data_IF_629477394938
#
_entry.id   IF_629477394938
#
_cell.length_a   1.000
_cell.length_b   1.000
_cell.length_c   1.000
_cell.angle_alpha   90.00
_cell.angle_beta   90.00
_cell.angle_gamma   90.00
#
_symmetry.space_group_name_H-M   'P 1'
#
loop_
_entity.id
_entity.type
_entity.pdbx_description
1 polymer ?
#
# COMPACT_ATOMS: atom_id res chain seq x y z
N UNK A 1 -15.57 -28.36 -24.15
CA UNK A 1 -14.27 -28.91 -22.91
C UNK A 1 -14.29 -27.36 -22.76
N UNK A 2 -14.62 -26.76 -20.97
CA UNK A 2 -14.82 -24.96 -20.77
C UNK A 2 -12.85 -24.76 -20.49
N UNK A 3 -12.74 -23.59 -21.18
CA UNK A 3 -12.16 -22.82 -20.38
C UNK A 3 -12.66 -21.36 -20.09
N UNK A 4 -13.16 -20.91 -19.12
CA UNK A 4 -13.59 -19.74 -18.97
C UNK A 4 -12.66 -18.85 -18.67
N UNK A 5 -12.12 -18.16 -19.73
CA UNK A 5 -11.65 -16.56 -19.36
C UNK A 5 -12.26 -15.99 -19.30
N UNK A 6 -12.55 -15.49 -18.06
CA UNK A 6 -13.38 -14.18 -17.91
C UNK A 6 -12.17 -13.16 -17.76
N UNK A 7 -12.29 -12.38 -18.60
CA UNK A 7 -11.57 -11.42 -18.49
C UNK A 7 -12.90 -10.38 -19.11
N UNK A 8 -13.26 -10.00 -18.05
CA UNK A 8 -14.32 -9.14 -17.51
C UNK A 8 -13.99 -7.07 -18.11
N UNK A 9 -14.66 -7.23 -19.31
CA UNK A 9 -14.55 -5.61 -19.41
C UNK A 9 -14.74 -4.75 -18.46
N UNK A 10 -13.69 -4.24 -18.01
CA UNK A 10 -14.45 -2.96 -17.08
C UNK A 10 -13.92 -1.51 -17.73
N UNK A 11 -15.13 -0.71 -17.86
CA UNK A 11 -14.57 1.04 -17.83
C UNK A 11 -14.83 2.02 -17.45
N UNK A 12 -13.69 2.27 -16.90
CA UNK A 12 -13.87 3.67 -15.94
C UNK A 12 -14.44 4.81 -16.59
N UNK A 13 -15.49 5.33 -16.43
CA UNK A 13 -16.09 6.52 -16.70
C UNK A 13 -16.12 7.66 -15.84
N UNK A 14 -15.40 8.28 -15.41
CA UNK A 14 -15.38 9.47 -14.58
C UNK A 14 -15.43 8.41 -13.30
N UNK A 15 -16.61 8.71 -12.25
CA UNK A 15 -16.65 8.38 -11.02
C UNK A 15 -17.09 7.37 -10.90
N UNK A 16 -17.82 6.09 -12.11
CA UNK A 16 -18.07 5.17 -11.98
C UNK A 16 -17.64 4.16 -13.11
N UNK A 17 -17.46 2.73 -12.57
CA UNK A 17 -16.90 1.47 -13.09
C UNK A 17 -18.18 0.93 -13.91
N UNK A 18 -18.18 0.92 -15.19
CA UNK A 18 -19.20 -0.17 -16.02
C UNK A 18 -18.13 -1.50 -16.33
N UNK A 19 -18.78 -2.36 -15.79
CA UNK A 19 -18.81 -3.64 -16.21
C UNK A 19 -20.10 -4.48 -16.81
N UNK A 20 -19.88 -6.05 -17.35
CA UNK A 20 -21.10 -6.17 -17.96
C UNK A 20 -21.45 -7.39 -16.76
N UNK A 21 -20.33 -7.83 -16.02
CA UNK A 21 -20.68 -8.67 -15.11
C UNK A 21 -21.36 -8.36 -13.74
N UNK A 22 -22.61 -9.10 -13.06
CA UNK A 22 -23.09 -9.11 -11.95
C UNK A 22 -21.73 -8.56 -10.48
N UNK A 23 -21.11 -9.44 -10.87
CA UNK A 23 -19.71 -9.21 -9.62
C UNK A 23 -18.67 -8.48 -9.92
N UNK A 24 -17.61 -7.47 -9.37
CA UNK A 24 -16.81 -7.02 -9.68
C UNK A 24 -15.87 -6.75 -8.57
N UNK A 25 -14.58 -7.77 -8.64
CA UNK A 25 -13.45 -7.66 -8.17
C UNK A 25 -12.61 -6.55 -8.30
N UNK A 26 -12.21 -5.14 -7.27
CA UNK A 26 -11.48 -3.99 -7.59
C UNK A 26 -10.64 -3.75 -6.60
N UNK A 27 -9.30 -3.58 -7.24
CA UNK A 27 -8.26 -3.12 -6.43
C UNK A 27 -8.42 -1.29 -6.27
N UNK A 28 -8.50 -0.94 -5.36
CA UNK A 28 -7.97 0.53 -5.12
C UNK A 28 -7.34 1.06 -4.09
N UNK A 29 -7.51 2.69 -4.24
CA UNK A 29 -6.78 3.02 -2.80
C UNK A 29 -7.78 3.63 -2.00
N UNK A 30 -7.74 2.84 -0.85
CA UNK A 30 -8.94 4.13 0.54
C UNK A 30 -8.19 5.31 0.84
N UNK A 31 -8.62 5.75 1.29
CA UNK A 31 -8.00 7.31 2.05
C UNK A 31 -8.69 6.77 3.57
N UNK A 32 -8.07 6.33 4.19
CA UNK A 32 -8.34 5.89 5.64
C UNK A 32 -8.36 7.54 6.60
N UNK A 33 -9.45 7.77 6.78
CA UNK A 33 -9.81 9.14 7.68
C UNK A 33 -9.48 8.69 9.13
N UNK A 34 -10.40 7.71 9.69
CA UNK A 34 -10.16 6.75 11.12
C UNK A 34 -8.77 6.35 11.50
N UNK A 35 -8.01 6.62 12.39
CA UNK A 35 -6.28 6.42 12.86
C UNK A 35 -6.85 4.73 13.12
N UNK A 36 -8.07 4.65 13.78
CA UNK A 36 -7.97 2.90 14.20
C UNK A 36 -8.10 2.12 13.36
N UNK A 37 -8.32 2.44 12.03
CA UNK A 37 -8.59 1.30 10.54
C UNK A 37 -7.17 1.39 9.94
N UNK A 38 -6.35 2.08 10.70
CA UNK A 38 -4.47 2.17 9.70
C UNK A 38 -4.03 0.93 11.00
N UNK A 39 -3.37 0.32 10.60
CA UNK A 39 -2.11 -0.59 10.94
C UNK A 39 -1.32 -0.03 11.82
N UNK A 40 -1.09 -0.28 13.16
CA UNK A 40 0.05 0.07 14.45
C UNK A 40 1.13 1.05 13.92
N UNK A 41 1.93 -0.04 12.63
CA UNK A 41 3.04 0.19 11.88
C UNK A 41 2.96 1.93 11.43
N UNK A 42 2.13 1.40 10.47
CA UNK A 42 1.57 2.96 9.79
C UNK A 42 1.55 4.16 10.95
N UNK A 43 0.39 3.86 11.79
CA UNK A 43 0.48 4.92 12.73
C UNK A 43 1.60 5.49 13.80
N UNK A 44 2.57 4.58 13.90
CA UNK A 44 3.77 5.36 14.56
C UNK A 44 4.94 5.81 13.37
N UNK A 45 4.58 5.33 12.34
CA UNK A 45 5.70 5.70 11.32
C UNK A 45 4.98 7.01 10.77
N UNK A 46 3.82 7.39 11.07
CA UNK A 46 3.24 9.02 10.64
C UNK A 46 3.22 10.04 12.49
N UNK A 47 3.20 9.33 13.01
CA UNK A 47 3.56 9.82 14.20
C UNK A 47 4.73 10.40 14.41
N UNK A 48 5.82 9.43 13.82
CA UNK A 48 7.48 9.88 14.39
C UNK A 48 7.80 10.66 12.91
N UNK A 49 6.52 10.74 11.64
CA UNK A 49 7.01 11.68 11.02
C UNK A 49 6.85 13.32 11.22
N UNK A 50 5.61 13.28 12.22
CA UNK A 50 5.05 14.31 12.72
C UNK A 50 6.26 15.07 13.90
N UNK A 51 6.51 14.15 14.54
CA UNK A 51 7.33 14.08 15.46
C UNK A 51 8.73 15.05 14.61
N UNK A 52 9.03 14.79 14.10
CA UNK A 52 10.21 15.08 13.55
C UNK A 52 10.26 16.47 12.92
N UNK A 53 8.79 16.54 12.27
CA UNK A 53 8.53 17.93 11.22
C UNK A 53 8.34 19.03 12.78
N UNK A 54 7.82 18.82 13.86
CA UNK A 54 7.21 19.84 14.67
C UNK A 54 8.09 20.03 16.07
N UNK A 55 9.03 19.06 16.27
CA UNK A 55 10.03 18.92 16.92
C UNK A 55 11.00 20.63 17.04
N UNK A 56 11.15 20.73 15.94
CA UNK A 56 12.26 22.25 16.01
C UNK A 56 11.34 23.10 15.72
N UNK A 57 10.42 23.55 15.46
CA UNK A 57 9.53 25.00 15.53
C UNK A 57 9.25 24.97 16.91
N UNK A 58 8.91 23.49 18.22
CA UNK A 58 8.47 23.64 19.27
C UNK A 58 9.92 23.72 20.56
N UNK A 59 10.94 23.09 19.85
CA UNK A 59 12.15 22.94 21.02
C UNK A 59 13.70 23.71 20.64
N UNK A 60 13.50 24.53 19.21
CA UNK A 60 14.95 24.79 18.84
C UNK A 60 15.73 24.20 18.48
N UNK A 61 15.94 23.19 18.81
CA UNK A 61 17.43 22.41 19.12
C UNK A 61 17.41 20.91 17.41
N UNK A 62 18.17 21.23 16.99
CA UNK A 62 18.45 20.64 15.55
C UNK A 62 18.66 19.17 16.17
N UNK A 63 19.39 18.79 17.32
CA UNK A 63 19.69 17.54 17.83
C UNK A 63 18.84 16.77 17.89
N UNK A 64 17.55 17.46 18.63
CA UNK A 64 16.30 16.82 19.22
C UNK A 64 15.60 16.18 17.96
N UNK A 65 15.77 17.04 16.68
CA UNK A 65 15.10 17.27 15.96
C UNK A 65 15.54 16.16 14.40
N UNK A 66 17.17 15.96 14.91
CA UNK A 66 18.01 14.62 13.99
C UNK A 66 17.31 13.58 14.99
N UNK A 67 17.25 12.70 15.92
CA UNK A 67 16.56 12.25 16.68
C UNK A 67 15.59 11.78 16.59
N UNK A 68 14.52 12.24 16.32
CA UNK A 68 13.38 12.23 16.25
C UNK A 68 13.36 11.70 14.89
N UNK A 69 14.08 11.83 13.97
CA UNK A 69 14.49 11.08 12.17
C UNK A 69 14.78 10.52 12.04
N UNK A 70 15.87 9.73 13.24
CA UNK A 70 16.21 8.91 13.23
C UNK A 70 15.09 7.68 13.86
N UNK A 71 14.50 7.61 14.95
CA UNK A 71 13.29 7.36 15.05
C UNK A 71 12.35 6.49 13.98
N UNK A 72 11.93 8.05 13.39
CA UNK A 72 10.99 8.25 12.31
C UNK A 72 11.32 6.99 11.04
N UNK A 73 12.31 6.86 10.80
CA UNK A 73 13.57 5.84 9.59
C UNK A 73 13.53 4.69 9.92
N UNK A 74 13.59 4.73 11.46
CA UNK A 74 13.37 3.11 12.35
C UNK A 74 12.20 2.64 12.05
N UNK A 75 11.04 3.09 12.57
CA UNK A 75 10.28 3.06 12.16
C UNK A 75 9.40 2.77 10.74
N UNK A 76 9.85 3.26 9.65
CA UNK A 76 9.49 3.58 8.44
C UNK A 76 10.30 2.33 7.93
N UNK A 77 11.03 1.41 8.18
CA UNK A 77 11.86 0.29 7.68
C UNK A 77 11.18 -1.28 8.41
N UNK A 78 10.63 -0.66 9.65
CA UNK A 78 10.48 -1.95 10.47
C UNK A 78 8.81 -2.22 10.15
N UNK A 79 7.73 -0.77 9.51
CA UNK A 79 6.69 -1.02 8.78
C UNK A 79 6.45 -1.37 7.28
N UNK A 80 8.02 -0.90 6.62
CA UNK A 80 7.83 -2.01 5.11
C UNK A 80 9.03 -3.26 5.20
N UNK A 81 9.44 -3.97 5.92
CA UNK A 81 9.62 -4.77 6.78
C UNK A 81 8.58 -5.87 6.75
N UNK A 82 7.57 -5.54 7.71
CA UNK A 82 6.12 -5.99 7.93
C UNK A 82 5.52 -6.11 6.32
N UNK A 83 5.10 -5.24 5.79
CA UNK A 83 4.46 -4.66 4.46
C UNK A 83 4.97 -6.28 3.66
N UNK A 84 6.50 -6.41 3.43
CA UNK A 84 6.71 -7.10 3.10
C UNK A 84 6.67 -8.63 2.95
N UNK A 85 6.28 -8.72 4.34
CA UNK A 85 6.42 -10.06 4.59
C UNK A 85 4.62 -10.78 4.62
N UNK A 86 3.63 -9.46 4.31
CA UNK A 86 2.16 -9.39 4.20
C UNK A 86 1.97 -9.92 2.70
N UNK A 87 3.04 -9.04 1.82
CA UNK A 87 2.79 -9.25 0.77
C UNK A 87 3.34 -10.47 0.07
N UNK A 88 2.46 -11.32 -0.55
CA UNK A 88 2.52 -12.65 -1.28
C UNK A 88 2.96 -12.04 -2.80
N UNK A 89 3.39 -12.25 -3.03
CA UNK A 89 4.92 -12.06 -4.00
C UNK A 89 3.75 -12.87 -5.10
N UNK A 90 3.25 -11.93 -6.11
CA UNK A 90 2.31 -12.35 -7.59
C UNK A 90 3.23 -13.15 -8.23
N UNK A 91 2.32 -14.27 -8.29
CA UNK A 91 3.37 -14.97 -9.12
C UNK A 91 3.24 -15.00 -10.10
N UNK A 92 4.68 -14.89 -10.94
CA UNK A 92 4.84 -14.41 -12.08
C UNK A 92 4.87 -15.93 -12.55
N UNK A 93 3.24 -16.30 -12.83
CA UNK A 93 2.91 -17.36 -13.88
C UNK A 93 2.92 -16.80 -15.00
N UNK A 94 4.38 -17.01 -15.75
CA UNK A 94 4.73 -16.64 -16.83
C UNK A 94 4.30 -17.86 -17.96
N UNK A 95 2.92 -18.12 -18.70
CA UNK A 95 2.84 -18.74 -19.18
C UNK A 95 3.05 -18.39 -20.70
N UNK A 96 3.99 -17.98 -21.00
CA UNK A 96 4.69 -17.71 -22.30
C UNK A 96 5.46 -19.10 -22.76
N UNK A 97 6.11 -19.45 -21.58
CA UNK A 97 6.77 -21.29 -21.71
C UNK A 97 5.59 -21.85 -21.86
N UNK A 98 4.77 -21.83 -21.17
CA UNK A 98 3.50 -23.24 -21.53
C UNK A 98 2.94 -22.83 -22.82
N UNK A 99 2.59 -22.07 -23.44
CA UNK A 99 2.37 -21.63 -24.65
C UNK A 99 3.06 -22.01 -25.43
N UNK A 100 4.29 -21.69 -25.61
CA UNK A 100 5.24 -21.96 -26.58
C UNK A 100 5.40 -23.68 -27.48
N UNK A 101 4.11 -24.46 -26.80
CA UNK A 101 4.48 -25.52 -26.95
C UNK A 101 3.23 -26.54 -28.02
N UNK A 102 2.19 -25.02 -28.41
CA UNK A 102 1.21 -25.56 -29.67
C UNK A 102 1.62 -24.99 -30.59
#
# INVERSE_FOLDING_TARGET
MLTIKESYDWKVEGQFILTDSDECNIKYIAQLTDPNNMDILLREAIAGRLAAEICYPLTGSTKQQAAMWEIYKLKLREAKSIDAQEGNPESLIDDTFLNARL
#
